data_IF_522852563983
#
_entry.id   IF_522852563983
#
_cell.length_a   1.000
_cell.length_b   1.000
_cell.length_c   1.000
_cell.angle_alpha   90.00
_cell.angle_beta   90.00
_cell.angle_gamma   90.00
#
_symmetry.space_group_name_H-M   'P 1'
#
loop_
_entity.id
_entity.type
_entity.pdbx_description
1 polymer ?
#
# COMPACT_ATOMS: atom_id res chain seq x y z
N UNK A 1 -45.87 -21.77 -14.51
CA UNK A 1 -44.89 -22.60 -13.93
C UNK A 1 -43.57 -23.13 -14.79
N UNK A 2 -42.42 -22.40 -14.77
CA UNK A 2 -41.60 -21.97 -13.70
C UNK A 2 -40.98 -21.13 -13.83
N UNK A 3 -40.80 -20.17 -12.48
CA UNK A 3 -40.43 -18.49 -12.39
C UNK A 3 -38.82 -18.21 -12.43
N UNK A 4 -38.70 -17.62 -13.43
CA UNK A 4 -37.12 -17.19 -13.39
C UNK A 4 -37.06 -16.20 -12.22
N UNK A 5 -36.44 -16.65 -11.26
CA UNK A 5 -35.72 -15.85 -10.17
C UNK A 5 -34.67 -15.18 -10.51
N UNK A 6 -34.74 -14.03 -11.20
CA UNK A 6 -33.67 -13.06 -11.66
C UNK A 6 -33.50 -12.11 -9.98
N UNK A 7 -32.25 -12.89 -9.57
CA UNK A 7 -31.93 -12.48 -7.71
C UNK A 7 -31.22 -11.56 -7.98
N UNK A 8 -31.98 -10.09 -8.10
CA UNK A 8 -31.49 -8.95 -8.00
C UNK A 8 -30.79 -8.72 -6.69
N UNK A 9 -29.28 -8.98 -6.74
CA UNK A 9 -28.35 -8.87 -5.79
C UNK A 9 -28.46 -7.20 -5.47
N UNK A 10 -29.15 -6.38 -4.74
CA UNK A 10 -28.69 -5.11 -4.32
C UNK A 10 -27.26 -5.54 -3.45
N UNK A 11 -26.63 -5.16 -3.66
CA UNK A 11 -25.23 -4.90 -3.11
C UNK A 11 -25.50 -3.41 -2.09
N UNK A 12 -25.60 -3.55 -1.50
CA UNK A 12 -25.52 -2.19 -0.44
C UNK A 12 -24.23 -2.23 0.50
N UNK A 13 -23.60 -1.17 -1.02
CA UNK A 13 -21.89 -0.80 -0.58
C UNK A 13 -22.30 0.22 0.32
N UNK A 14 -21.44 0.19 1.90
CA UNK A 14 -21.23 1.01 2.62
C UNK A 14 -20.30 2.11 2.18
N UNK A 15 -20.22 3.66 1.63
CA UNK A 15 -19.26 3.98 1.03
C UNK A 15 -17.98 4.45 1.60
N UNK A 16 -18.09 4.31 3.16
CA UNK A 16 -17.00 4.17 3.95
C UNK A 16 -16.47 2.68 4.02
N UNK A 17 -15.26 2.88 3.69
CA UNK A 17 -14.00 1.84 4.34
C UNK A 17 -14.60 1.12 5.51
N UNK A 18 -13.06 0.50 6.28
CA UNK A 18 -13.07 0.16 7.33
C UNK A 18 -12.81 1.68 8.34
N UNK A 19 -13.34 1.77 9.85
CA UNK A 19 -13.06 2.95 10.62
C UNK A 19 -11.01 2.69 10.74
N UNK A 20 -10.85 4.23 10.46
CA UNK A 20 -9.04 4.79 10.99
C UNK A 20 -8.87 4.47 11.89
N UNK A 21 -9.06 4.33 13.00
CA UNK A 21 -8.68 4.20 14.29
C UNK A 21 -8.45 2.08 14.84
N UNK A 22 -9.95 1.54 13.94
CA UNK A 22 -9.63 0.43 13.95
C UNK A 22 -8.28 -0.04 13.19
N UNK A 23 -8.11 0.71 11.87
CA UNK A 23 -7.06 0.29 11.17
C UNK A 23 -5.51 0.35 11.78
N UNK A 24 -5.46 1.49 12.35
CA UNK A 24 -4.40 1.78 12.88
C UNK A 24 -4.03 1.01 14.15
N UNK A 25 -5.26 0.52 14.73
CA UNK A 25 -5.34 -0.53 16.21
C UNK A 25 -4.43 -1.75 15.81
N UNK A 26 -5.08 -1.98 14.48
CA UNK A 26 -4.86 -3.36 14.30
C UNK A 26 -3.59 -3.52 13.41
N UNK A 27 -3.19 -2.86 12.79
CA UNK A 27 -1.48 -2.57 12.15
C UNK A 27 -0.69 -2.40 13.79
N UNK A 28 -0.89 -1.00 14.79
CA UNK A 28 0.11 -1.32 15.74
C UNK A 28 0.19 -2.92 16.45
N UNK A 29 -0.72 -3.25 16.62
CA UNK A 29 -0.72 -5.08 16.87
C UNK A 29 0.13 -6.03 16.38
N UNK A 30 0.11 -5.95 14.76
CA UNK A 30 0.65 -7.14 14.18
C UNK A 30 1.99 -6.60 13.49
N UNK A 31 2.50 -5.16 13.37
CA UNK A 31 3.77 -4.65 13.43
C UNK A 31 5.26 -5.54 13.25
N UNK A 32 4.95 -6.43 14.62
CA UNK A 32 6.13 -7.19 14.90
C UNK A 32 6.11 -7.81 13.46
N UNK A 33 5.38 -8.62 13.46
CA UNK A 33 4.72 -10.08 12.48
C UNK A 33 4.66 -9.74 10.82
N UNK A 34 4.48 -8.45 10.57
CA UNK A 34 3.89 -7.90 9.44
C UNK A 34 4.30 -8.12 8.61
N UNK A 35 5.69 -8.17 8.28
CA UNK A 35 6.06 -8.39 6.83
C UNK A 35 6.51 -9.85 6.57
N UNK A 36 6.84 -10.95 7.86
CA UNK A 36 6.63 -12.28 7.79
C UNK A 36 5.21 -12.39 7.31
N UNK A 37 4.13 -12.13 7.68
CA UNK A 37 2.62 -12.21 7.40
C UNK A 37 2.50 -12.11 5.42
N UNK A 38 2.75 -10.90 5.55
CA UNK A 38 2.79 -10.45 3.92
C UNK A 38 4.04 -11.10 3.09
N UNK A 39 5.28 -11.59 3.46
CA UNK A 39 5.06 -12.16 2.77
C UNK A 39 4.87 -13.74 2.70
N UNK A 40 4.84 -14.50 3.80
CA UNK A 40 4.08 -15.75 3.50
C UNK A 40 3.31 -15.51 3.08
N UNK A 41 1.99 -15.11 3.38
CA UNK A 41 0.60 -14.86 2.60
C UNK A 41 0.72 -14.32 1.13
N UNK A 42 1.79 -13.96 0.83
CA UNK A 42 1.59 -13.78 -0.70
C UNK A 42 2.79 -14.98 -1.77
N UNK A 43 3.23 -15.59 -0.42
CA UNK A 43 4.49 -16.85 -1.06
C UNK A 43 5.48 -16.31 -1.74
N UNK A 44 5.64 -15.01 -1.32
CA UNK A 44 7.00 -14.23 -1.63
C UNK A 44 6.92 -13.57 -3.18
N UNK A 45 5.61 -13.54 -3.20
CA UNK A 45 5.38 -12.49 -5.18
C UNK A 45 5.11 -11.12 -4.52
N UNK A 46 5.52 -10.65 -3.32
CA UNK A 46 5.10 -9.30 -2.74
C UNK A 46 6.60 -8.37 -2.85
N UNK A 47 7.80 -9.10 -2.94
CA UNK A 47 9.12 -8.78 -3.33
C UNK A 47 8.92 -8.39 -4.65
N UNK A 48 8.59 -9.45 -5.73
CA UNK A 48 8.32 -9.19 -7.01
C UNK A 48 8.02 -8.61 -7.26
N UNK A 49 6.77 -7.99 -7.07
CA UNK A 49 5.66 -7.09 -7.30
C UNK A 49 6.10 -5.81 -6.98
N UNK A 50 7.10 -5.21 -5.77
CA UNK A 50 7.60 -4.16 -5.42
C UNK A 50 8.27 -3.86 -6.39
N UNK A 51 9.41 -4.83 -6.55
CA UNK A 51 10.77 -4.68 -7.64
C UNK A 51 10.32 -4.37 -8.83
N UNK A 52 8.49 -4.99 -9.69
CA UNK A 52 8.11 -4.73 -10.75
C UNK A 52 7.95 -2.96 -10.66
N UNK A 53 7.15 -2.68 -9.68
CA UNK A 53 6.59 -1.15 -9.26
C UNK A 53 8.13 -0.05 -9.51
N UNK A 54 9.11 -0.65 -8.55
CA UNK A 54 10.56 0.17 -8.41
C UNK A 54 10.80 0.07 -10.12
N UNK A 55 10.73 -0.88 -10.68
CA UNK A 55 11.51 -0.65 -12.37
C UNK A 55 10.78 0.29 -13.16
N UNK A 56 9.40 0.16 -12.90
CA UNK A 56 8.50 1.19 -13.62
C UNK A 56 8.65 2.76 -13.32
N UNK A 57 9.58 2.71 -11.89
CA UNK A 57 9.88 4.23 -11.56
C UNK A 57 10.80 4.81 -12.65
N UNK A 58 10.67 5.25 -13.65
CA UNK A 58 12.24 6.45 -13.47
C UNK A 58 12.37 7.94 -12.45
N UNK A 59 13.42 7.45 -11.63
CA UNK A 59 13.38 8.67 -10.73
C UNK A 59 15.23 8.69 -11.11
N UNK A 60 15.20 9.98 -11.22
CA UNK A 60 16.58 10.99 -11.33
C UNK A 60 16.88 11.77 -10.21
N UNK A 61 17.53 12.50 -10.48
CA UNK A 61 18.27 13.51 -9.76
C UNK A 61 17.80 14.68 -9.21
N UNK A 62 17.75 14.68 -7.99
CA UNK A 62 16.93 16.09 -7.19
C UNK A 62 15.87 15.98 -7.04
N UNK A 63 14.76 14.23 -7.43
CA UNK A 63 13.23 14.51 -7.08
C UNK A 63 13.11 13.85 -5.85
N UNK A 64 11.64 14.21 -5.45
CA UNK A 64 11.05 14.27 -4.49
C UNK A 64 9.93 13.18 -4.67
N UNK A 65 10.27 11.84 -3.49
CA UNK A 65 9.41 10.82 -3.77
C UNK A 65 8.22 10.73 -2.72
N UNK A 66 7.29 10.37 -2.47
CA UNK A 66 6.59 9.69 -1.33
C UNK A 66 5.66 8.58 -1.40
N UNK A 67 5.88 7.64 -0.33
CA UNK A 67 5.98 6.38 0.03
C UNK A 67 4.84 6.87 0.97
N UNK A 68 3.67 6.18 0.49
CA UNK A 68 2.50 6.65 1.07
C UNK A 68 1.69 5.51 1.44
N UNK A 69 1.60 5.24 3.07
CA UNK A 69 0.88 3.95 3.84
C UNK A 69 2.53 3.01 3.23
N UNK A 70 3.61 3.84 3.69
CA UNK A 70 5.16 3.12 4.11
C UNK A 70 4.98 1.72 4.79
N UNK A 71 4.54 1.55 6.06
CA UNK A 71 4.53 0.65 6.97
C UNK A 71 5.63 0.13 7.12
N UNK A 72 6.41 -0.58 7.11
CA UNK A 72 8.07 -0.88 8.06
C UNK A 72 8.69 -0.28 7.00
N UNK A 73 8.39 0.32 5.72
CA UNK A 73 9.83 0.68 5.24
C UNK A 73 9.92 -0.13 3.53
N UNK A 74 9.13 -1.05 3.63
CA UNK A 74 9.50 -2.47 2.61
C UNK A 74 9.54 -1.93 1.36
N UNK A 75 9.27 -1.14 1.16
CA UNK A 75 9.33 -0.46 -0.80
C UNK A 75 10.03 0.85 -0.61
N UNK A 76 10.22 1.28 0.13
CA UNK A 76 11.29 2.66 0.37
C UNK A 76 12.67 1.69 0.63
N UNK A 77 13.29 0.74 1.09
CA UNK A 77 14.11 -0.43 0.80
C UNK A 77 14.53 -0.44 -0.46
N UNK A 78 13.79 -1.03 -0.92
CA UNK A 78 13.76 -1.92 -2.46
C UNK A 78 13.93 -0.33 -3.48
N UNK A 79 13.96 0.74 -3.07
CA UNK A 79 14.32 1.73 -3.75
C UNK A 79 15.52 2.21 -3.45
N UNK A 80 15.98 2.35 -2.52
CA UNK A 80 17.15 2.44 -2.33
C UNK A 80 18.49 1.62 -2.91
N UNK A 81 17.76 0.70 -2.44
CA UNK A 81 18.63 -1.00 -2.75
C UNK A 81 19.08 -0.54 -4.84
N UNK A 82 17.86 -0.16 -5.52
CA UNK A 82 17.57 0.31 -6.90
C UNK A 82 18.58 1.10 -6.90
N UNK A 83 18.61 2.19 -6.38
CA UNK A 83 19.19 3.76 -6.63
C UNK A 83 20.31 4.08 -5.64
N UNK A 84 21.30 3.40 -5.67
CA UNK A 84 22.16 3.95 -4.20
C UNK A 84 22.80 5.25 -4.68
N UNK A 85 23.18 5.71 -5.63
CA UNK A 85 23.91 6.84 -6.07
C UNK A 85 23.19 7.87 -6.59
N UNK A 86 21.70 7.63 -6.56
CA UNK A 86 21.02 8.92 -7.29
C UNK A 86 20.30 9.67 -5.81
N UNK A 87 20.58 11.07 -6.13
CA UNK A 87 20.45 11.88 -5.03
C UNK A 87 18.96 12.58 -5.57
N UNK A 88 18.07 11.72 -4.48
CA UNK A 88 16.62 11.66 -4.16
C UNK A 88 16.31 12.21 -2.70
N UNK A 89 15.17 12.78 -2.68
CA UNK A 89 14.54 12.83 -1.88
C UNK A 89 13.03 11.70 -1.33
N UNK A 90 13.15 11.41 -0.18
CA UNK A 90 12.14 10.01 -0.16
C UNK A 90 11.13 10.35 1.38
N UNK A 91 9.79 10.95 1.52
CA UNK A 91 8.99 11.09 2.33
C UNK A 91 7.89 9.55 2.78
N UNK A 92 8.43 9.18 3.61
CA UNK A 92 7.81 7.73 4.01
C UNK A 92 6.52 8.35 4.96
N UNK A 93 5.25 8.10 4.51
CA UNK A 93 3.99 8.53 5.72
C UNK A 93 3.00 7.35 5.91
N UNK A 94 2.85 7.50 7.38
CA UNK A 94 1.92 6.02 7.74
C UNK A 94 1.45 6.62 9.02
N UNK A 95 -0.28 5.87 9.42
CA UNK A 95 -0.67 6.23 10.18
C UNK A 95 -0.39 5.60 11.31
N UNK A 96 0.49 4.77 11.56
CA UNK A 96 0.91 4.06 12.72
C UNK A 96 2.07 4.08 13.15
N UNK A 97 2.11 5.01 14.01
CA UNK A 97 3.53 5.54 14.98
C UNK A 97 4.58 4.30 15.00
N UNK A 98 4.25 3.05 15.22
CA UNK A 98 4.95 1.53 15.59
C UNK A 98 5.36 1.03 14.46
N UNK A 99 4.59 1.05 12.69
CA UNK A 99 5.32 1.02 11.57
C UNK A 99 6.39 1.76 11.31
N UNK A 100 6.52 3.21 11.47
CA UNK A 100 7.17 4.48 11.24
C UNK A 100 8.44 4.14 12.11
N UNK A 101 8.53 3.78 13.65
CA UNK A 101 9.43 3.57 14.51
C UNK A 101 10.03 2.20 14.09
N UNK A 102 9.41 1.41 13.34
CA UNK A 102 9.91 0.06 12.76
C UNK A 102 10.95 0.06 11.30
N UNK A 103 10.04 1.48 10.81
CA UNK A 103 10.99 2.07 9.50
C UNK A 103 11.92 2.74 10.06
N UNK A 104 12.03 3.46 11.22
CA UNK A 104 13.17 3.74 11.62
C UNK A 104 14.30 3.74 12.06
N UNK A 105 14.28 2.41 12.55
CA UNK A 105 15.16 1.52 12.99
C UNK A 105 15.49 0.86 12.33
N UNK A 106 14.97 0.17 11.03
CA UNK A 106 15.97 -0.28 9.78
C UNK A 106 15.92 0.33 8.77
N UNK A 107 16.18 1.85 8.99
CA UNK A 107 16.39 2.58 7.30
C UNK A 107 17.40 4.11 8.06
N UNK A 108 18.17 3.79 7.74
CA UNK A 108 19.32 4.87 8.35
C UNK A 108 20.15 5.86 7.07
N UNK A 109 19.17 6.52 6.08
CA UNK A 109 19.27 6.68 4.76
C UNK A 109 19.13 8.32 4.85
N UNK A 110 20.04 9.23 4.56
CA UNK A 110 19.82 10.67 4.81
C UNK A 110 18.99 11.40 3.73
N UNK A 111 18.27 10.97 2.73
CA UNK A 111 17.50 10.50 1.88
C UNK A 111 16.42 10.48 2.00
N UNK A 112 16.07 9.85 3.52
CA UNK A 112 14.65 9.07 4.14
C UNK A 112 14.25 10.15 5.37
N UNK A 113 12.68 10.54 4.92
CA UNK A 113 12.13 10.82 6.03
C UNK A 113 10.98 10.33 6.31
N UNK A 114 10.48 9.99 7.73
CA UNK A 114 9.07 9.46 8.42
C UNK A 114 8.55 10.10 8.67
N UNK A 115 7.48 10.46 8.65
CA UNK A 115 6.33 11.17 9.10
C UNK A 115 4.82 10.78 9.36
N UNK A 116 4.28 10.73 10.45
CA UNK A 116 3.01 10.77 10.87
C UNK A 116 2.33 10.75 10.23
N UNK A 117 1.28 9.97 9.86
CA UNK A 117 -0.25 10.94 9.04
C UNK A 117 -1.11 10.26 8.29
N UNK A 118 -2.12 10.79 7.87
CA UNK A 118 -3.21 9.88 7.45
C UNK A 118 -3.33 10.59 5.63
N UNK A 119 -3.27 9.25 4.88
CA UNK A 119 -3.34 9.49 3.54
C UNK A 119 -5.00 9.81 2.96
N UNK A 120 -5.47 10.61 3.99
CA UNK A 120 -7.06 10.95 3.39
C UNK A 120 -7.02 12.41 3.48
N UNK A 121 -5.91 12.66 4.31
CA UNK A 121 -5.30 14.40 5.25
C UNK A 121 -3.75 14.68 5.09
N UNK A 122 -3.51 14.89 3.50
CA UNK A 122 -2.03 14.11 3.30
C UNK A 122 -1.43 16.11 4.10
N UNK A 123 -0.17 16.41 4.96
CA UNK A 123 0.63 17.11 5.70
C UNK A 123 1.20 17.59 4.71
N UNK A 124 1.38 17.85 3.54
CA UNK A 124 1.70 18.19 2.37
C UNK A 124 1.05 19.54 1.38
N UNK A 125 1.89 20.54 0.98
CA UNK A 125 1.50 21.60 0.15
C UNK A 125 1.53 20.49 -1.46
N UNK A 126 0.55 21.33 -1.96
CA UNK A 126 0.14 20.95 -3.59
C UNK A 126 1.14 20.81 -4.12
N UNK A 127 1.43 20.02 -5.45
CA UNK A 127 2.38 20.03 -6.11
C UNK A 127 4.09 19.99 -5.81
N UNK A 128 4.03 19.12 -4.71
CA UNK A 128 5.46 18.80 -4.42
C UNK A 128 6.25 17.66 -4.46
N UNK A 129 5.85 16.31 -4.66
CA UNK A 129 6.28 15.27 -5.18
C UNK A 129 6.49 15.01 -6.56
N UNK A 130 7.44 14.67 -7.48
CA UNK A 130 7.62 14.20 -8.51
C UNK A 130 7.16 12.64 -8.70
N UNK A 131 6.97 11.63 -7.91
CA UNK A 131 6.19 10.74 -7.88
C UNK A 131 5.64 10.27 -5.98
N UNK A 132 4.37 9.50 -6.47
CA UNK A 132 3.98 8.94 -5.32
C UNK A 132 3.53 7.80 -5.73
N UNK A 133 3.63 6.97 -4.56
CA UNK A 133 3.24 5.36 -4.47
C UNK A 133 2.91 5.04 -3.22
N UNK A 134 1.76 3.57 -3.29
CA UNK A 134 1.50 3.27 -2.14
C UNK A 134 1.10 1.77 -2.28
N UNK A 135 1.70 0.74 -1.69
CA UNK A 135 1.80 -0.80 -1.54
C UNK A 135 1.18 -1.58 -0.97
N UNK A 136 0.26 -2.09 -1.37
CA UNK A 136 -0.65 -2.47 -0.49
C UNK A 136 -1.78 -1.74 0.82
N UNK A 137 -1.52 -0.53 0.28
CA UNK A 137 -2.17 0.34 1.83
C UNK A 137 -4.12 1.02 1.61
N UNK A 138 -4.15 0.71 -0.45
CA UNK A 138 -5.14 1.91 -0.29
C UNK A 138 -6.91 1.22 0.03
N UNK A 139 -6.20 0.12 0.34
CA UNK A 139 -8.01 -0.56 0.74
C UNK A 139 -8.17 -0.60 1.94
N UNK A 140 -6.99 0.35 2.48
CA UNK A 140 -7.36 -0.09 4.13
C UNK A 140 -8.27 1.65 4.41
N UNK A 141 -8.10 2.45 3.49
CA UNK A 141 -8.71 3.73 3.27
C UNK A 141 -10.15 3.52 3.78
N UNK A 142 -10.99 4.28 4.42
CA UNK A 142 -12.00 4.78 5.05
C UNK A 142 -12.64 5.80 4.04
N UNK A 143 -12.11 6.83 3.12
CA UNK A 143 -12.46 7.27 2.01
C UNK A 143 -11.46 6.82 0.83
N UNK A 144 -11.63 6.28 0.05
CA UNK A 144 -10.50 5.54 -1.43
C UNK A 144 -10.61 6.87 -2.07
N UNK A 145 -11.24 7.53 -2.46
CA UNK A 145 -11.79 8.65 -3.34
C UNK A 145 -10.79 9.69 -2.94
N UNK A 146 -10.96 10.03 -1.30
CA UNK A 146 -10.67 11.29 -1.03
C UNK A 146 -8.58 10.91 -0.92
N UNK A 147 -8.53 9.59 -0.64
CA UNK A 147 -6.70 9.62 -0.61
C UNK A 147 -6.60 9.18 -1.82
N UNK A 148 -7.33 8.98 -3.04
CA UNK A 148 -6.74 9.11 -4.13
C UNK A 148 -6.56 10.55 -4.65
N UNK A 149 -7.15 11.80 -4.42
CA UNK A 149 -7.96 12.89 -4.26
C UNK A 149 -6.19 13.42 -3.92
N UNK A 150 -6.01 13.14 -2.76
CA UNK A 150 -4.66 13.42 -1.59
C UNK A 150 -3.46 13.36 -2.84
N UNK A 151 -3.63 12.24 -2.88
CA UNK A 151 -2.45 11.56 -3.56
C UNK A 151 -1.64 12.94 -4.75
N UNK A 152 -2.86 12.62 -5.42
CA UNK A 152 -2.83 13.61 -6.84
C UNK A 152 -2.70 14.91 -6.15
N UNK A 153 -3.08 15.53 -5.26
CA UNK A 153 -3.06 17.01 -5.06
C UNK A 153 -1.68 17.20 -4.82
N UNK A 154 -1.08 16.63 -3.92
CA UNK A 154 0.58 16.47 -3.68
C UNK A 154 1.44 16.36 -4.49
N UNK A 155 1.25 15.68 -6.15
CA UNK A 155 1.98 15.23 -7.13
C UNK A 155 2.02 16.68 -7.99
N UNK A 156 3.21 16.70 -8.25
CA UNK A 156 3.51 18.09 -9.27
C UNK A 156 2.94 17.29 -10.17
N UNK A 157 2.51 18.18 -11.44
CA UNK A 157 2.23 18.55 -12.54
C UNK A 157 2.72 17.97 -13.68
N UNK A 158 2.39 16.45 -14.15
CA UNK A 158 3.07 15.04 -14.88
C UNK A 158 4.19 14.38 -13.78
N UNK A 159 3.72 14.56 -12.50
CA UNK A 159 4.11 13.52 -11.34
C UNK A 159 3.72 12.37 -11.64
N UNK A 160 4.42 11.32 -11.04
CA UNK A 160 3.35 9.73 -11.34
C UNK A 160 2.78 9.53 -10.04
N UNK A 161 2.11 9.05 -10.00
CA UNK A 161 1.17 7.75 -9.17
C UNK A 161 1.48 6.59 -9.54
N UNK A 162 1.58 6.05 -8.50
CA UNK A 162 1.98 3.96 -8.73
C UNK A 162 1.65 3.66 -7.51
N UNK A 163 0.35 2.87 -7.79
CA UNK A 163 -0.76 2.20 -6.89
C UNK A 163 -0.40 0.03 -7.04
N UNK A 164 0.28 -0.02 -6.07
CA UNK A 164 0.12 -1.77 -6.14
C UNK A 164 -0.91 -2.16 -5.20
N UNK A 165 -1.66 -2.77 -5.31
CA UNK A 165 -2.54 -3.49 -4.67
C UNK A 165 -2.59 -4.82 -5.46
N UNK A 166 -3.72 -6.23 -4.57
CA UNK A 166 -4.13 -7.14 -4.52
C UNK A 166 -5.26 -6.98 -5.64
N UNK A 167 -5.16 -7.84 -6.80
CA UNK A 167 -6.47 -7.96 -7.96
C UNK A 167 -7.09 -9.82 -7.69
N UNK A 168 -7.86 -9.62 -8.02
CA UNK A 168 -8.32 -11.07 -7.97
C UNK A 168 -7.69 -11.78 -9.28
N UNK A 169 -6.54 -12.95 -9.36
CA UNK A 169 -7.01 -13.36 -10.48
C UNK A 169 -7.93 -13.43 -11.45
N UNK A 170 -7.96 -13.68 -12.96
CA UNK A 170 -9.09 -14.08 -14.04
C UNK A 170 -9.22 -14.81 -13.65
N UNK A 171 -10.54 -15.60 -14.34
CA UNK A 171 -11.30 -16.73 -14.01
C UNK A 171 -9.94 -17.91 -14.98
N UNK A 172 -10.05 -19.07 -14.43
CA UNK A 172 -9.06 -19.80 -14.95
C UNK A 172 -7.95 -20.77 -13.39
N UNK A 173 -7.13 -21.67 -13.90
CA UNK A 173 -6.92 -22.29 -13.06
C UNK A 173 -6.15 -21.70 -11.65
N UNK A 174 -5.40 -20.39 -11.78
CA UNK A 174 -5.12 -19.79 -10.91
C UNK A 174 -6.02 -18.97 -9.86
N UNK A 175 -7.26 -18.40 -10.74
CA UNK A 175 -8.59 -18.51 -9.50
C UNK A 175 -9.32 -19.53 -8.58
N UNK A 176 -8.55 -20.42 -9.35
CA UNK A 176 -9.71 -21.68 -8.53
C UNK A 176 -8.36 -22.36 -7.17
N UNK A 177 -7.23 -22.12 -7.79
CA UNK A 177 -6.16 -22.08 -6.75
C UNK A 177 -6.16 -20.76 -5.54
N UNK A 178 -6.36 -19.80 -6.23
CA UNK A 178 -6.66 -18.71 -5.09
C UNK A 178 -7.72 -18.95 -4.21
N UNK A 179 -9.00 -19.23 -4.88
CA UNK A 179 -9.84 -19.46 -4.34
C UNK A 179 -9.95 -20.89 -3.06
N UNK A 180 -8.86 -21.94 -3.50
CA UNK A 180 -8.95 -23.23 -2.70
C UNK A 180 -8.14 -22.17 -1.04
N UNK A 181 -7.21 -21.26 -1.90
CA UNK A 181 -6.23 -21.05 -0.94
C UNK A 181 -6.93 -20.01 0.39
N UNK A 182 -7.51 -19.34 0.06
CA UNK A 182 -8.52 -17.92 0.58
C UNK A 182 -9.49 -19.03 1.36
N UNK A 183 -10.15 -20.06 1.17
CA UNK A 183 -11.38 -20.55 1.65
C UNK A 183 -11.33 -21.96 2.74
N UNK A 184 -9.90 -22.27 2.33
CA UNK A 184 -9.56 -23.23 3.29
C UNK A 184 -7.72 -22.88 4.24
N UNK A 185 -7.06 -22.32 3.63
CA UNK A 185 -5.78 -22.25 3.98
C UNK A 185 -5.60 -21.23 5.16
N UNK A 186 -6.36 -19.98 4.41
CA UNK A 186 -6.11 -18.85 5.36
C UNK A 186 -7.10 -18.58 6.94
N UNK A 187 -8.36 -19.36 6.73
CA UNK A 187 -8.60 -19.17 7.83
C UNK A 187 -8.22 -19.73 8.88
N UNK A 188 -7.34 -20.86 8.69
CA UNK A 188 -6.93 -21.79 9.32
C UNK A 188 -5.37 -21.35 10.27
N UNK A 189 -4.77 -20.32 9.13
CA UNK A 189 -3.55 -19.64 9.77
C UNK A 189 -3.50 -18.37 10.54
N UNK A 190 -5.09 -17.34 10.94
CA UNK A 190 -5.62 -16.33 11.01
C UNK A 190 -6.40 -16.61 12.64
N UNK A 191 -6.08 -17.99 13.01
CA UNK A 191 -6.58 -18.32 14.47
C UNK A 191 -5.58 -18.17 15.60
#
# INVERSE_FOLDING_TARGET
MNSIHAGLTIMRTNPTGPEKDKIRSLFDSISPVYDFLNHFLSFGLDHVWRKRLVRAMDINTHESILDAACGTGALTRIILKRYPDIPFQLTGIDLSPKMLHIAGTRIHDKRIQFRLGDLEALPFEDDIFHHAMVAFGVRNLENLALGIEELYRVLKPKGNLYILEFSVPPKGLWYTVFRFYFHHILPRIGK
#
